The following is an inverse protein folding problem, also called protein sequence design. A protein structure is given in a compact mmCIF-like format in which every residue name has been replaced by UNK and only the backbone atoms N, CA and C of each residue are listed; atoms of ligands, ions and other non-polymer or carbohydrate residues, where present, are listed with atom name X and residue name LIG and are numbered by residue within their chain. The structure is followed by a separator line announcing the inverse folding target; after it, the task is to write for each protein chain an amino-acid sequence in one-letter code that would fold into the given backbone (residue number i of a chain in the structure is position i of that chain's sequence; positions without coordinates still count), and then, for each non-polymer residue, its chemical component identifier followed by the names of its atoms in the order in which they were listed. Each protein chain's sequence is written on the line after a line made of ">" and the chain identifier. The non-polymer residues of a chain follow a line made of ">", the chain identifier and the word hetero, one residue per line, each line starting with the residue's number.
data_IF_296832422738
#
_entry.id   IF_296832422738
#
_cell.length_a   1.000
_cell.length_b   1.000
_cell.length_c   1.000
_cell.angle_alpha   90.00
_cell.angle_beta   90.00
_cell.angle_gamma   90.00
#
_symmetry.space_group_name_H-M   'P 1'
#
loop_
_entity.id
_entity.type
_entity.pdbx_description
1 polymer ?
#
# COMPACT_ATOMS: atom_id res chain seq x y z
N UNK A 1 -35.21 -31.14 91.27
CA UNK A 1 -34.80 -29.95 90.94
C UNK A 1 -33.75 -30.62 89.29
N UNK A 2 -34.18 -30.43 88.46
CA UNK A 2 -33.58 -30.90 86.96
C UNK A 2 -33.20 -29.35 86.58
N UNK A 3 -31.35 -28.92 86.17
CA UNK A 3 -30.89 -27.44 85.81
C UNK A 3 -31.38 -27.72 84.20
N UNK A 4 -32.18 -26.87 83.49
CA UNK A 4 -31.81 -26.89 82.08
C UNK A 4 -30.86 -26.55 81.47
N UNK A 5 -30.21 -26.49 80.91
CA UNK A 5 -28.84 -26.18 79.71
C UNK A 5 -29.37 -25.22 78.75
N UNK A 6 -29.24 -24.39 78.33
CA UNK A 6 -29.61 -23.24 77.21
C UNK A 6 -28.67 -23.88 76.31
N UNK A 7 -28.89 -24.57 75.10
CA UNK A 7 -27.89 -24.32 73.47
C UNK A 7 -28.20 -23.36 72.96
N UNK A 8 -27.35 -22.61 72.91
CA UNK A 8 -26.79 -21.54 72.01
C UNK A 8 -26.72 -22.11 70.42
N UNK A 9 -27.44 -22.15 69.60
CA UNK A 9 -27.07 -22.11 67.96
C UNK A 9 -26.57 -20.98 67.47
N UNK A 10 -25.87 -21.06 66.81
CA UNK A 10 -25.02 -20.25 66.27
C UNK A 10 -25.06 -20.49 64.85
N UNK A 11 -25.78 -19.93 64.06
CA UNK A 11 -25.58 -20.01 62.89
C UNK A 11 -24.35 -19.23 61.72
N UNK A 12 -23.41 -19.85 61.08
CA UNK A 12 -22.70 -19.36 60.23
C UNK A 12 -23.41 -19.32 58.84
N UNK A 13 -23.50 -18.04 58.67
CA UNK A 13 -24.24 -17.43 57.74
C UNK A 13 -22.41 -17.57 56.66
N UNK A 14 -22.55 -17.97 55.92
CA UNK A 14 -21.62 -18.30 54.80
C UNK A 14 -21.47 -17.34 53.61
N UNK A 15 -21.02 -16.23 53.50
CA UNK A 15 -21.45 -15.36 52.59
C UNK A 15 -20.46 -15.39 51.31
N UNK A 16 -21.01 -16.43 50.44
CA UNK A 16 -20.55 -16.77 49.28
C UNK A 16 -20.71 -15.27 48.63
N UNK A 17 -19.26 -14.63 48.10
CA UNK A 17 -18.58 -13.68 47.27
C UNK A 17 -18.48 -14.50 46.14
N UNK A 18 -18.95 -14.14 45.16
CA UNK A 18 -19.13 -14.56 43.43
C UNK A 18 -18.73 -13.45 43.23
N UNK A 19 -16.87 -13.70 43.31
CA UNK A 19 -16.25 -12.55 42.29
C UNK A 19 -16.42 -12.96 41.04
N UNK A 20 -17.77 -12.15 39.92
CA UNK A 20 -17.52 -11.92 38.91
C UNK A 20 -16.72 -11.53 37.94
N UNK A 21 -15.60 -12.04 37.51
CA UNK A 21 -14.44 -11.46 36.40
C UNK A 21 -15.71 -11.35 35.12
N UNK A 22 -15.47 -10.08 34.99
CA UNK A 22 -15.76 -9.39 33.69
C UNK A 22 -14.56 -9.58 32.94
N UNK A 23 -14.47 -11.22 32.38
CA UNK A 23 -13.26 -10.89 31.10
C UNK A 23 -13.85 -10.06 30.18
N UNK A 24 -13.42 -8.59 30.20
CA UNK A 24 -13.16 -7.49 29.01
C UNK A 24 -12.92 -8.17 28.11
N UNK A 25 -13.35 -8.81 26.91
CA UNK A 25 -12.58 -9.06 25.66
C UNK A 25 -12.02 -7.91 24.93
N UNK A 26 -11.21 -6.97 25.24
CA UNK A 26 -10.94 -6.13 24.04
C UNK A 26 -10.77 -7.25 22.50
N UNK A 27 -11.67 -6.79 22.10
CA UNK A 27 -11.86 -7.35 20.95
C UNK A 27 -10.67 -6.54 20.41
N UNK A 28 -9.76 -6.89 19.66
CA UNK A 28 -8.80 -6.37 19.02
C UNK A 28 -9.44 -6.06 17.51
N UNK A 29 -9.71 -5.01 17.26
CA UNK A 29 -10.08 -4.67 16.06
C UNK A 29 -8.82 -4.74 14.85
N UNK A 30 -9.36 -5.86 13.67
CA UNK A 30 -8.89 -6.41 13.15
C UNK A 30 -8.09 -4.72 12.01
N UNK A 31 -6.56 -4.50 12.22
CA UNK A 31 -6.34 -3.49 11.58
C UNK A 31 -6.33 -3.72 10.14
N UNK A 32 -7.49 -2.27 9.84
CA UNK A 32 -7.79 -2.12 7.93
C UNK A 32 -6.22 -1.83 7.64
N UNK A 33 -5.78 -2.78 6.75
CA UNK A 33 -4.71 -2.42 5.98
C UNK A 33 -5.14 -2.92 4.62
N UNK A 34 -3.79 -1.84 3.64
CA UNK A 34 -3.49 -2.17 1.94
C UNK A 34 -3.69 -3.83 1.87
N UNK A 35 -4.36 -4.08 0.58
CA UNK A 35 -3.90 -5.38 0.10
C UNK A 35 -3.10 -5.75 -1.03
N UNK A 36 -1.99 -5.97 -0.48
CA UNK A 36 -0.52 -6.28 -1.20
C UNK A 36 -1.51 -7.25 -2.38
N UNK A 37 -0.40 -7.28 -3.57
CA UNK A 37 -0.60 -8.54 -4.38
C UNK A 37 0.86 -9.09 -4.64
N UNK A 38 0.63 -10.15 -4.68
CA UNK A 38 1.55 -11.24 -4.93
C UNK A 38 1.76 -11.68 -6.68
N UNK A 39 2.94 -11.36 -7.00
CA UNK A 39 3.11 -11.66 -8.35
C UNK A 39 3.47 -13.25 -8.80
N UNK A 40 2.60 -13.63 -9.97
CA UNK A 40 2.78 -15.05 -10.32
C UNK A 40 3.86 -15.16 -11.30
N UNK A 41 4.79 -16.10 -10.81
CA UNK A 41 5.75 -16.43 -12.16
C UNK A 41 5.05 -16.84 -13.14
N UNK A 42 5.15 -15.86 -14.41
CA UNK A 42 4.15 -16.43 -14.94
C UNK A 42 5.46 -16.09 -16.54
N UNK A 43 5.75 -17.34 -17.14
CA UNK A 43 6.68 -17.14 -18.03
C UNK A 43 6.28 -16.56 -19.65
N UNK A 44 7.03 -15.61 -20.39
CA UNK A 44 6.17 -14.71 -21.17
C UNK A 44 5.19 -15.12 -22.49
N UNK A 45 5.44 -16.88 -22.65
CA UNK A 45 4.68 -17.36 -23.44
C UNK A 45 3.31 -17.77 -22.49
N UNK A 46 3.31 -17.97 -21.49
CA UNK A 46 2.09 -18.23 -20.53
C UNK A 46 1.33 -16.88 -20.43
N UNK A 47 1.81 -16.24 -20.63
CA UNK A 47 1.25 -14.49 -20.04
C UNK A 47 0.58 -13.97 -21.50
N UNK A 48 1.23 -14.14 -22.47
CA UNK A 48 0.75 -13.95 -24.09
C UNK A 48 -0.64 -15.02 -24.10
N UNK A 49 -0.90 -15.98 -23.82
CA UNK A 49 -1.59 -17.33 -24.09
C UNK A 49 -3.02 -16.69 -23.16
N UNK A 50 -2.49 -16.07 -21.92
CA UNK A 50 -3.54 -15.32 -20.70
C UNK A 50 -4.10 -14.21 -21.52
N UNK A 51 -3.44 -13.37 -22.44
CA UNK A 51 -3.96 -12.08 -23.38
C UNK A 51 -4.95 -12.44 -24.52
N UNK A 52 -4.35 -13.65 -25.27
CA UNK A 52 -5.24 -14.07 -26.21
C UNK A 52 -6.28 -15.23 -25.42
N UNK A 53 -6.23 -15.84 -24.28
CA UNK A 53 -7.57 -15.97 -24.06
C UNK A 53 -8.55 -15.22 -23.48
N UNK A 54 -7.97 -14.31 -22.87
CA UNK A 54 -8.80 -13.33 -22.20
C UNK A 54 -9.35 -12.18 -23.70
N UNK A 55 -9.13 -12.25 -24.86
CA UNK A 55 -9.48 -11.67 -25.78
C UNK A 55 -9.18 -9.76 -25.35
N UNK A 56 -7.70 -10.18 -25.02
CA UNK A 56 -7.65 -8.83 -24.31
C UNK A 56 -6.19 -8.36 -25.06
N UNK A 57 -6.01 -7.08 -25.63
CA UNK A 57 -4.41 -5.99 -26.23
C UNK A 57 -3.47 -5.82 -24.65
N UNK A 58 -2.84 -6.92 -24.60
CA UNK A 58 -2.06 -6.47 -24.10
C UNK A 58 -0.61 -5.77 -24.33
N UNK A 59 0.06 -4.97 -23.65
CA UNK A 59 1.00 -4.43 -24.04
C UNK A 59 2.14 -5.49 -24.07
N UNK A 60 3.57 -4.84 -23.54
CA UNK A 60 4.68 -5.59 -22.99
C UNK A 60 4.66 -5.78 -21.56
N UNK A 61 5.66 -6.20 -21.17
CA UNK A 61 5.88 -6.74 -19.63
C UNK A 61 4.51 -6.58 -18.42
N UNK A 62 3.68 -7.90 -19.44
CA UNK A 62 2.74 -8.80 -19.16
C UNK A 62 2.86 -9.28 -17.17
N UNK A 63 1.88 -8.60 -16.09
CA UNK A 63 2.30 -9.56 -15.39
C UNK A 63 1.08 -9.39 -14.74
N UNK A 64 0.59 -10.77 -13.98
CA UNK A 64 -0.38 -11.24 -13.62
C UNK A 64 -0.14 -12.05 -11.75
N UNK A 65 -1.09 -11.39 -11.28
CA UNK A 65 -0.96 -11.08 -9.23
C UNK A 65 -2.47 -11.85 -9.00
N UNK A 66 -1.93 -12.37 -7.73
CA UNK A 66 -3.23 -12.72 -6.95
C UNK A 66 -3.35 -11.52 -5.44
N UNK A 67 -4.53 -11.31 -5.23
CA UNK A 67 -4.36 -10.75 -3.73
C UNK A 67 -3.74 -11.81 -2.43
N UNK A 68 -2.81 -11.43 -2.16
CA UNK A 68 -1.73 -12.16 -0.84
C UNK A 68 -2.84 -12.38 0.63
N UNK A 69 -4.63 -11.92 0.56
CA UNK A 69 -5.33 -12.15 1.54
C UNK A 69 -6.70 -13.03 0.70
N UNK A 70 -6.84 -13.93 1.60
CA UNK A 70 -8.33 -14.58 1.32
C UNK A 70 -8.10 -16.23 0.45
N UNK A 71 -9.02 -17.34 0.38
CA UNK A 71 -9.06 -17.79 -0.63
C UNK A 71 -10.17 -17.53 -1.82
N UNK A 72 -9.58 -16.56 -2.16
CA UNK A 72 -9.87 -15.17 -3.51
C UNK A 72 -9.39 -16.16 -4.96
N UNK A 73 -10.17 -16.75 -5.80
CA UNK A 73 -9.90 -17.14 -6.76
C UNK A 73 -9.46 -16.18 -8.19
N UNK A 74 -9.93 -14.91 -7.53
CA UNK A 74 -10.20 -13.59 -8.22
C UNK A 74 -8.08 -13.39 -8.51
N UNK A 75 -8.14 -13.63 -9.88
CA UNK A 75 -6.73 -13.03 -10.70
C UNK A 75 -6.46 -11.61 -11.18
N UNK A 76 -5.39 -10.62 -11.26
CA UNK A 76 -5.25 -9.46 -11.60
C UNK A 76 -4.06 -9.37 -12.65
N UNK A 77 -4.25 -8.53 -13.79
CA UNK A 77 -3.20 -8.49 -15.02
C UNK A 77 -3.18 -6.93 -15.19
N UNK A 78 -1.95 -6.95 -15.08
CA UNK A 78 -1.21 -5.43 -15.32
C UNK A 78 -0.06 -5.04 -16.04
N UNK A 79 0.09 -4.40 -17.37
CA UNK A 79 1.03 -4.18 -18.47
C UNK A 79 1.47 -2.99 -18.27
N UNK A 80 2.52 -2.71 -19.40
CA UNK A 80 3.13 -1.14 -19.47
C UNK A 80 2.04 -0.14 -20.25
N UNK A 81 1.04 -0.93 -20.77
CA UNK A 81 -0.49 -0.07 -21.37
C UNK A 81 -1.26 0.01 -19.79
N UNK A 82 -1.15 1.27 -19.54
CA UNK A 82 -2.06 1.35 -18.22
C UNK A 82 -3.47 0.46 -17.83
N UNK A 83 -3.57 -0.97 -17.63
CA UNK A 83 -4.98 -0.89 -17.62
C UNK A 83 -5.06 -2.41 -16.04
N UNK A 84 -6.20 -2.82 -15.97
CA UNK A 84 -6.38 -3.58 -14.88
C UNK A 84 -7.28 -4.32 -15.55
N UNK A 85 -6.68 -5.84 -15.49
CA UNK A 85 -7.82 -6.92 -15.59
C UNK A 85 -8.20 -7.82 -14.88
N UNK A 86 -9.21 -8.16 -14.20
CA UNK A 86 -9.62 -8.66 -13.45
C UNK A 86 -10.59 -9.96 -13.65
N UNK A 87 -9.64 -11.45 -13.54
CA UNK A 87 -10.22 -12.47 -14.30
C UNK A 87 -10.03 -13.39 -13.10
N UNK A 88 -11.15 -14.50 -13.37
CA UNK A 88 -10.81 -15.81 -12.69
C UNK A 88 -10.52 -17.25 -14.18
N UNK A 89 -10.06 -18.27 -13.24
CA UNK A 89 -10.12 -19.29 -13.89
C UNK A 89 -11.19 -20.75 -13.61
N UNK A 90 -11.68 -20.85 -14.50
CA UNK A 90 -13.15 -21.79 -14.19
C UNK A 90 -12.85 -22.73 -15.27
N UNK A 91 -13.30 -24.02 -15.01
CA UNK A 91 -12.79 -25.10 -16.21
C UNK A 91 -11.89 -24.96 -17.16
N UNK A 92 -10.58 -24.84 -16.50
CA UNK A 92 -9.38 -24.29 -17.50
C UNK A 92 -9.60 -23.12 -18.49
N UNK A 93 -11.32 -22.49 -18.33
CA UNK A 93 -10.53 -21.33 -18.88
C UNK A 93 -10.52 -20.05 -18.25
N UNK A 94 -10.03 -19.09 -19.01
CA UNK A 94 -10.13 -17.56 -18.26
C UNK A 94 -11.38 -16.80 -18.60
N UNK A 95 -11.83 -16.18 -17.64
CA UNK A 95 -12.88 -15.39 -17.86
C UNK A 95 -12.92 -13.75 -17.20
N UNK A 96 -12.94 -13.41 -18.54
CA UNK A 96 -12.77 -11.31 -17.59
C UNK A 96 -13.81 -11.42 -16.70
N UNK A 97 -14.02 -10.63 -15.50
CA UNK A 97 -14.93 -9.93 -14.53
C UNK A 97 -14.76 -8.84 -14.86
N UNK A 98 -13.65 -7.49 -14.52
CA UNK A 98 -13.70 -6.77 -14.98
C UNK A 98 -12.42 -6.11 -15.69
N UNK A 99 -12.59 -4.65 -15.94
CA UNK A 99 -11.71 -4.36 -17.10
C UNK A 99 -11.51 -2.93 -16.57
N UNK A 100 -10.12 -2.13 -16.30
CA UNK A 100 -9.95 -0.66 -16.24
C UNK A 100 -9.00 0.10 -16.88
N UNK A 101 -8.75 0.58 -17.94
CA UNK A 101 -7.96 1.34 -19.08
C UNK A 101 -7.58 2.87 -18.47
N UNK A 102 -6.64 3.27 -17.76
CA UNK A 102 -5.82 4.36 -17.78
C UNK A 102 -5.08 4.83 -18.61
N UNK A 103 -5.38 4.26 -19.99
CA UNK A 103 -4.50 4.81 -20.81
C UNK A 103 -4.50 6.15 -20.94
N UNK A 104 -5.69 6.94 -20.97
CA UNK A 104 -5.92 8.11 -21.74
C UNK A 104 -6.40 8.76 -20.12
N UNK A 105 -5.81 8.40 -18.94
CA UNK A 105 -6.00 9.03 -17.89
C UNK A 105 -4.80 10.62 -17.81
N UNK A 106 -5.84 11.31 -16.80
CA UNK A 106 -5.08 12.81 -16.83
C UNK A 106 -4.58 12.45 -15.40
N UNK A 107 -3.26 12.24 -15.49
CA UNK A 107 -2.89 12.46 -13.90
C UNK A 107 -3.18 13.61 -12.84
N UNK A 108 -3.53 14.04 -11.93
CA UNK A 108 -3.69 15.47 -11.21
C UNK A 108 -2.10 15.59 -10.51
N UNK A 109 -1.19 14.89 -10.27
CA UNK A 109 0.10 15.23 -10.01
C UNK A 109 0.85 16.43 -10.59
N UNK A 110 2.04 16.94 -10.26
CA UNK A 110 2.69 17.84 -11.36
C UNK A 110 2.94 18.22 -12.32
N UNK A 111 2.24 18.90 -13.31
CA UNK A 111 2.87 18.81 -14.03
C UNK A 111 4.65 18.88 -14.75
N UNK A 112 4.96 18.02 -15.40
CA UNK A 112 6.76 18.07 -15.58
C UNK A 112 7.39 19.24 -15.56
N UNK A 113 6.63 20.68 -16.15
CA UNK A 113 7.23 21.86 -16.14
C UNK A 113 8.04 22.55 -14.79
N UNK A 114 7.90 21.70 -13.86
CA UNK A 114 8.08 22.41 -12.48
C UNK A 114 9.76 21.74 -12.40
N UNK A 115 10.05 20.46 -13.00
CA UNK A 115 11.61 19.93 -12.93
C UNK A 115 12.12 19.49 -14.19
N UNK A 116 12.80 20.38 -14.96
CA UNK A 116 13.25 20.35 -16.47
C UNK A 116 14.05 19.48 -16.42
N UNK A 117 14.37 18.62 -15.64
CA UNK A 117 15.67 17.31 -15.40
C UNK A 117 15.29 16.32 -15.43
N UNK A 118 14.36 16.09 -15.17
CA UNK A 118 13.36 14.82 -14.80
C UNK A 118 12.71 14.19 -16.06
N UNK A 119 12.68 12.97 -16.84
CA UNK A 119 12.06 12.76 -17.54
C UNK A 119 10.87 11.88 -17.64
N UNK A 120 9.92 12.27 -17.88
CA UNK A 120 8.46 11.30 -17.36
C UNK A 120 8.22 9.88 -18.25
N UNK A 121 8.60 9.37 -17.53
CA UNK A 121 8.05 7.54 -17.50
C UNK A 121 6.63 7.03 -17.42
N UNK A 122 5.92 8.19 -17.44
CA UNK A 122 4.59 7.23 -17.75
C UNK A 122 3.93 6.93 -17.12
N UNK A 123 2.56 6.09 -16.78
CA UNK A 123 2.18 5.79 -15.82
C UNK A 123 1.88 4.09 -15.49
N UNK A 124 1.63 3.51 -14.44
CA UNK A 124 1.70 2.21 -13.85
C UNK A 124 0.58 2.38 -12.78
N UNK A 125 0.18 0.76 -12.54
CA UNK A 125 -0.69 0.80 -11.34
C UNK A 125 -0.01 -0.17 -10.51
N UNK A 126 0.26 0.84 -9.23
CA UNK A 126 1.31 -0.17 -8.10
C UNK A 126 0.03 -1.36 -7.84
N UNK A 127 0.70 -2.04 -7.17
CA UNK A 127 0.21 -3.92 -6.93
C UNK A 127 -0.45 -3.59 -5.74
N UNK A 128 -1.36 -3.00 -5.15
CA UNK A 128 -2.04 -3.01 -4.07
C UNK A 128 -3.39 -2.54 -4.41
N UNK A 129 -4.38 -2.77 -3.39
CA UNK A 129 -5.74 -2.27 -3.13
C UNK A 129 -5.50 -1.54 -1.87
N UNK A 130 -6.14 -0.79 -1.97
CA UNK A 130 -6.32 0.34 -0.77
C UNK A 130 -8.05 0.85 -0.59
N UNK A 131 -8.27 -0.05 1.08
CA UNK A 131 -9.52 0.10 1.17
C UNK A 131 -10.14 1.73 1.55
N UNK A 132 -11.40 1.79 1.05
CA UNK A 132 -11.91 3.24 1.12
C UNK A 132 -13.33 3.24 1.95
N UNK A 133 -13.35 1.59 2.17
CA UNK A 133 -14.75 1.05 3.08
C UNK A 133 -14.52 -0.08 3.43
N UNK A 134 -15.49 -1.03 3.47
CA UNK A 134 -15.62 -2.15 3.80
C UNK A 134 -15.83 -3.16 2.54
N UNK A 135 -16.47 -2.34 1.40
CA UNK A 135 -17.04 -3.27 0.36
C UNK A 135 -15.98 -2.19 -0.72
N UNK A 136 -15.79 -0.97 -0.88
CA UNK A 136 -14.59 -0.42 -1.94
C UNK A 136 -13.37 -0.56 -1.54
N UNK A 137 -12.79 -0.42 -2.79
CA UNK A 137 -10.99 -0.35 -3.20
C UNK A 137 -10.89 0.35 -3.75
N UNK A 138 -9.72 1.70 -3.83
CA UNK A 138 -8.86 2.06 -4.64
C UNK A 138 -8.00 1.46 -5.06
N UNK A 139 -7.14 1.47 -5.91
CA UNK A 139 -5.96 1.74 -6.24
C UNK A 139 -5.06 2.57 -6.90
N UNK A 140 -3.92 2.71 -6.83
CA UNK A 140 -2.89 3.55 -6.90
C UNK A 140 -2.11 4.15 -8.69
N UNK A 141 -2.90 4.73 -9.27
CA UNK A 141 -2.04 4.74 -10.58
C UNK A 141 -1.02 6.00 -10.37
N UNK A 142 0.05 5.40 -10.48
CA UNK A 142 1.32 6.01 -10.05
C UNK A 142 1.99 6.91 -11.61
N UNK A 143 2.05 7.82 -11.60
CA UNK A 143 2.89 8.33 -12.70
C UNK A 143 4.25 8.56 -12.03
N UNK A 144 5.36 8.59 -13.01
CA UNK A 144 6.88 8.43 -12.60
C UNK A 144 7.74 8.95 -13.62
N UNK A 145 8.75 9.99 -12.71
CA UNK A 145 9.44 10.55 -13.40
C UNK A 145 11.24 9.95 -12.75
N UNK A 146 11.89 10.38 -13.88
CA UNK A 146 13.12 9.93 -13.16
C UNK A 146 14.64 10.73 -14.60
N UNK A 147 15.65 10.74 -13.84
CA UNK A 147 17.05 11.11 -14.51
C UNK A 147 17.71 10.23 -14.36
N UNK A 148 18.67 10.23 -14.90
CA UNK A 148 20.10 9.24 -14.48
C UNK A 148 21.50 10.91 -15.29
N UNK A 149 22.32 10.94 -13.68
CA UNK A 149 23.69 11.30 -13.63
C UNK A 149 24.55 9.93 -13.51
N UNK A 150 25.88 10.91 -13.87
CA UNK A 150 26.99 10.07 -14.21
C UNK A 150 27.47 10.00 -12.70
N UNK A 151 27.04 8.11 -12.49
CA UNK A 151 27.18 8.13 -11.08
C UNK A 151 26.13 7.92 -9.87
N UNK A 152 24.75 8.06 -10.32
CA UNK A 152 23.78 8.03 -9.62
C UNK A 152 22.23 8.57 -10.62
N UNK A 153 21.20 9.30 -9.90
CA UNK A 153 19.90 9.47 -10.62
C UNK A 153 19.04 9.67 -9.60
N UNK A 154 17.68 10.15 -10.11
CA UNK A 154 16.72 10.33 -9.48
C UNK A 154 15.42 9.64 -9.96
N UNK A 155 14.46 9.79 -8.80
CA UNK A 155 13.05 9.21 -9.57
C UNK A 155 12.14 9.69 -8.45
N UNK A 156 10.90 10.14 -8.81
CA UNK A 156 9.90 10.38 -7.88
C UNK A 156 8.56 9.90 -8.51
N UNK A 157 7.90 9.57 -7.72
CA UNK A 157 6.77 8.65 -8.05
C UNK A 157 5.08 9.63 -6.94
N UNK A 158 4.69 10.39 -7.87
CA UNK A 158 3.08 10.60 -7.35
C UNK A 158 2.02 9.62 -7.80
N UNK A 159 0.91 9.23 -7.04
CA UNK A 159 -0.13 8.66 -6.69
C UNK A 159 -1.40 9.55 -7.28
N UNK A 160 -2.89 9.01 -7.78
CA UNK A 160 -3.85 8.85 -7.85
C UNK A 160 -4.63 7.75 -7.49
N UNK A 161 -4.98 7.91 -6.27
CA UNK A 161 -5.92 6.90 -5.85
C UNK A 161 -7.32 6.97 -6.56
N UNK A 162 -7.69 5.96 -7.18
CA UNK A 162 -9.13 5.89 -7.68
C UNK A 162 -9.82 4.61 -7.52
N UNK A 163 -10.92 5.10 -6.91
CA UNK A 163 -11.82 3.76 -6.65
C UNK A 163 -12.18 3.06 -8.05
N UNK A 164 -12.08 1.41 -7.99
CA UNK A 164 -12.70 0.89 -9.28
C UNK A 164 -13.93 0.94 -8.88
N UNK A 165 -15.11 0.91 -10.18
CA UNK A 165 -16.47 0.65 -10.31
C UNK A 165 -17.01 -0.35 -11.05
N UNK A 166 -17.79 -0.36 -11.52
CA UNK A 166 -18.43 -1.29 -12.39
C UNK A 166 -18.37 -0.90 -13.71
N UNK A 167 -18.40 -1.53 -14.58
CA UNK A 167 -18.69 -1.59 -16.33
C UNK A 167 -17.63 -0.69 -16.70
N UNK A 168 -16.13 -0.86 -16.33
CA UNK A 168 -14.75 -0.34 -16.61
C UNK A 168 -15.00 1.41 -15.97
N UNK A 169 -15.41 1.55 -14.97
CA UNK A 169 -15.40 3.22 -14.70
C UNK A 169 -15.04 3.18 -13.66
N UNK A 170 -14.49 4.30 -13.37
CA UNK A 170 -13.17 4.48 -12.20
C UNK A 170 -13.57 6.19 -12.21
N UNK A 171 -13.62 6.53 -10.50
CA UNK A 171 -13.43 7.58 -9.98
C UNK A 171 -12.32 8.37 -8.78
N UNK A 172 -12.24 9.49 -9.44
CA UNK A 172 -10.59 10.05 -8.45
C UNK A 172 -11.12 9.90 -6.76
N UNK A 173 -10.67 9.33 -5.81
CA UNK A 173 -10.83 8.91 -4.65
C UNK A 173 -9.77 10.31 -3.99
N UNK A 174 -8.97 10.16 -4.03
CA UNK A 174 -7.39 10.99 -3.45
C UNK A 174 -6.58 11.36 -4.59
N UNK A 175 -6.16 12.49 -5.19
CA UNK A 175 -5.08 12.84 -6.14
C UNK A 175 -3.71 13.50 -5.15
N UNK A 176 -3.24 13.79 -6.01
CA UNK A 176 -1.60 14.09 -5.99
C UNK A 176 -1.14 13.96 -4.26
N UNK A 177 -0.73 12.07 -4.60
CA UNK A 177 -0.12 12.21 -3.41
C UNK A 177 1.47 11.57 -3.23
N UNK A 178 2.56 12.25 -3.35
CA UNK A 178 3.74 11.80 -2.84
C UNK A 178 4.01 10.69 -2.51
N UNK A 179 4.16 9.48 -3.42
CA UNK A 179 4.44 8.19 -3.13
C UNK A 179 5.45 7.71 -3.12
N UNK A 180 6.74 8.40 -3.72
CA UNK A 180 7.99 7.25 -3.65
C UNK A 180 8.86 8.44 -4.11
N UNK A 181 10.10 8.44 -3.42
CA UNK A 181 10.90 9.51 -4.20
C UNK A 181 12.79 8.72 -4.03
N UNK A 182 13.46 9.04 -4.44
CA UNK A 182 14.94 8.34 -4.57
C UNK A 182 16.03 9.50 -4.88
N UNK A 183 16.68 9.73 -4.56
CA UNK A 183 18.44 10.50 -4.92
C UNK A 183 19.32 9.89 -4.70
N UNK A 184 20.28 9.50 -5.57
CA UNK A 184 21.79 9.06 -5.16
C UNK A 184 22.56 9.77 -6.33
N UNK A 185 23.17 10.57 -5.65
CA UNK A 185 24.57 11.24 -5.99
C UNK A 185 25.78 10.58 -6.34
N UNK A 186 26.69 9.87 -6.93
CA UNK A 186 28.39 9.63 -6.59
C UNK A 186 29.07 10.68 -6.11
N UNK A 187 29.86 10.48 -4.64
CA UNK A 187 30.70 11.46 -3.89
C UNK A 187 32.67 10.58 -4.16
N UNK A 188 32.65 9.44 -4.29
CA UNK A 188 33.59 8.37 -4.51
C UNK A 188 34.23 8.62 -6.00
N UNK A 189 35.47 9.21 -6.49
CA UNK A 189 35.54 8.89 -7.78
C UNK A 189 37.18 8.47 -8.15
N UNK A 190 37.84 8.22 -6.72
CA UNK A 190 39.06 7.51 -6.45
C UNK A 190 39.01 6.11 -6.31
N UNK A 191 40.18 4.79 -6.56
CA UNK A 191 39.93 3.65 -5.87
C UNK A 191 40.40 4.09 -4.35
N UNK A 192 41.20 4.72 -3.58
CA UNK A 192 41.27 4.87 -2.53
C UNK A 192 39.78 5.51 -1.59
N UNK A 193 39.66 6.46 -2.17
CA UNK A 193 38.20 6.87 -1.62
C UNK A 193 37.07 5.86 -1.33
N UNK A 194 37.41 5.15 -2.28
CA UNK A 194 36.24 3.28 -2.20
C UNK A 194 36.70 2.72 -1.28
N UNK A 195 38.01 2.38 -0.71
CA UNK A 195 38.62 1.48 0.17
C UNK A 195 38.22 2.11 1.50
N UNK A 196 38.36 3.49 1.32
CA UNK A 196 38.37 4.26 2.69
C UNK A 196 37.48 4.40 3.45
N UNK A 197 36.24 4.76 2.58
CA UNK A 197 34.98 5.12 3.02
C UNK A 197 34.06 4.16 3.04
N UNK A 198 33.11 4.93 4.07
CA UNK A 198 32.22 3.88 4.59
C UNK A 198 31.35 3.58 3.71
N UNK A 199 31.02 4.88 2.84
CA UNK A 199 29.48 4.87 2.14
C UNK A 199 30.03 5.74 1.15
N UNK A 200 29.77 5.67 -0.13
CA UNK A 200 30.32 6.63 -1.61
C UNK A 200 29.20 7.37 -1.80
N UNK A 201 27.44 7.43 -1.58
CA UNK A 201 27.29 8.46 -2.32
C UNK A 201 26.22 9.33 -1.35
N UNK A 202 25.99 10.85 -1.34
CA UNK A 202 24.64 10.86 -1.26
C UNK A 202 23.67 10.68 -1.42
N UNK A 203 22.70 10.00 -0.82
CA UNK A 203 21.48 9.33 -0.67
C UNK A 203 19.94 10.45 0.00
N UNK A 204 18.94 10.44 -0.38
CA UNK A 204 18.24 11.06 0.07
C UNK A 204 16.93 10.37 -0.96
N UNK A 205 15.26 10.16 0.39
CA UNK A 205 13.97 9.78 -0.63
C UNK A 205 13.42 9.92 0.52
N UNK A 206 11.79 9.64 -0.10
CA UNK A 206 10.85 9.60 1.00
C UNK A 206 9.51 8.62 0.48
N UNK A 207 8.93 7.70 1.05
CA UNK A 207 8.00 6.62 1.34
C UNK A 207 7.49 6.82 2.03
N UNK A 208 5.92 6.50 1.19
CA UNK A 208 4.58 7.02 2.23
C UNK A 208 4.38 4.94 2.06
N UNK A 209 3.38 5.29 3.93
CA UNK A 209 2.79 4.47 4.32
C UNK A 209 1.32 4.57 4.54
N UNK A 210 0.27 3.52 4.17
CA UNK A 210 -1.22 4.52 4.59
C UNK A 210 -1.82 3.34 5.85
N UNK A 211 -2.26 4.25 6.95
CA UNK A 211 -2.90 3.78 7.72
C UNK A 211 -4.31 4.35 7.60
N UNK A 212 -5.49 2.92 7.51
CA UNK A 212 -6.91 3.53 7.31
C UNK A 212 -7.70 3.10 9.02
N UNK A 213 -8.57 4.01 9.11
CA UNK A 213 -9.23 3.79 10.11
C UNK A 213 -10.77 4.16 9.84
N UNK A 214 -11.57 3.06 10.08
CA UNK A 214 -13.00 3.64 10.08
C UNK A 214 -13.70 4.66 11.52
N UNK A 215 -14.06 5.54 10.69
CA UNK A 215 -14.59 6.61 11.36
C UNK A 215 -16.30 6.63 11.23
N UNK A 216 -16.99 5.76 11.56
CA UNK A 216 -18.14 5.63 11.07
C UNK A 216 -19.09 6.95 10.08
N UNK A 217 -18.17 6.91 8.96
CA UNK A 217 -18.62 7.56 7.79
C UNK A 217 -18.42 6.68 6.40
N UNK A 218 -18.80 6.93 5.35
CA UNK A 218 -18.87 6.18 4.49
C UNK A 218 -17.91 5.77 3.62
N UNK A 219 -16.77 6.68 4.21
CA UNK A 219 -15.20 6.36 3.86
C UNK A 219 -14.51 6.24 5.17
N UNK A 220 -13.21 5.26 5.01
CA UNK A 220 -12.41 5.19 5.98
C UNK A 220 -11.54 6.56 5.93
N UNK A 221 -11.41 7.01 7.29
CA UNK A 221 -9.75 8.20 7.33
C UNK A 221 -8.58 7.19 6.77
N UNK A 222 -8.18 8.13 6.29
CA UNK A 222 -6.48 7.67 5.58
C UNK A 222 -5.56 8.67 6.74
N UNK A 223 -4.43 7.99 7.00
CA UNK A 223 -3.13 8.50 7.39
C UNK A 223 -2.47 8.03 6.41
N UNK A 224 -1.50 9.37 5.96
CA UNK A 224 -0.52 9.42 5.14
C UNK A 224 0.64 9.87 5.64
N UNK A 225 1.38 8.30 6.18
CA UNK A 225 2.46 8.98 6.66
C UNK A 225 3.77 8.78 5.96
N UNK A 226 4.53 9.95 5.63
CA UNK A 226 5.72 10.18 5.09
C UNK A 226 6.95 10.06 6.22
N UNK A 227 8.04 8.89 5.28
CA UNK A 227 9.44 8.63 6.09
C UNK A 227 10.20 9.26 5.56
N UNK A 228 10.92 10.55 5.51
CA UNK A 228 12.20 10.91 4.78
C UNK A 228 13.57 10.44 5.03
N UNK A 229 14.22 10.46 4.40
CA UNK A 229 15.44 9.93 4.70
C UNK A 229 17.13 10.93 4.17
N UNK A 230 17.69 11.24 4.89
CA UNK A 230 19.31 11.83 3.84
C UNK A 230 20.13 11.21 4.52
N UNK A 231 21.67 10.45 3.61
CA UNK A 231 22.61 9.87 4.21
C UNK A 231 23.61 10.80 3.19
N UNK A 232 24.66 11.21 4.36
CA UNK A 232 25.42 12.33 3.22
C UNK A 232 26.52 11.03 3.14
N UNK A 233 27.30 11.15 2.03
CA UNK A 233 28.52 10.80 1.83
C UNK A 233 29.48 10.39 2.84
N UNK A 234 31.13 9.39 3.15
CA UNK A 234 31.73 9.35 3.95
C UNK A 234 31.34 9.34 5.28
N UNK A 235 29.78 9.36 5.64
CA UNK A 235 29.49 9.22 6.90
C UNK A 235 28.92 7.67 7.28
N UNK A 236 29.09 6.99 8.18
CA UNK A 236 28.60 5.44 8.69
C UNK A 236 27.28 5.56 8.60
N UNK A 237 26.51 4.20 8.48
CA UNK A 237 25.06 4.40 8.88
C UNK A 237 24.22 4.92 9.68
N UNK A 238 24.73 4.94 10.84
CA UNK A 238 24.12 5.36 12.46
C UNK A 238 24.05 6.65 12.10
N UNK A 239 24.45 7.88 11.00
CA UNK A 239 24.48 9.10 10.90
C UNK A 239 23.37 9.40 9.92
N UNK A 240 22.86 8.55 9.01
CA UNK A 240 21.42 8.72 8.63
C UNK A 240 19.83 9.26 9.23
N UNK A 241 19.86 10.37 8.67
CA UNK A 241 19.00 11.03 9.35
C UNK A 241 17.91 10.49 8.67
N UNK A 242 16.57 10.50 9.59
CA UNK A 242 15.34 10.13 9.07
C UNK A 242 13.84 10.73 9.73
N UNK A 243 13.69 12.04 9.34
CA UNK A 243 12.11 12.25 9.54
C UNK A 243 10.94 11.92 8.97
N UNK A 244 10.01 12.13 10.33
CA UNK A 244 8.74 11.48 9.93
C UNK A 244 7.65 12.91 9.93
N UNK A 245 6.35 12.44 9.04
CA UNK A 245 5.46 13.35 8.98
C UNK A 245 4.19 12.86 8.40
N UNK A 246 3.39 13.68 8.34
CA UNK A 246 1.93 12.83 8.23
C UNK A 246 0.83 14.12 8.04
N UNK A 247 0.09 13.24 6.68
CA UNK A 247 -0.90 14.33 6.54
C UNK A 247 -2.52 13.42 7.12
N UNK A 248 -3.73 13.77 7.33
CA UNK A 248 -4.82 13.25 7.53
C UNK A 248 -5.83 13.90 6.65
N UNK A 249 -6.38 12.28 5.51
CA UNK A 249 -7.15 12.71 4.79
C UNK A 249 -8.50 11.89 4.88
N UNK A 250 -9.47 12.25 4.11
CA UNK A 250 -10.70 11.85 3.92
C UNK A 250 -10.66 11.37 1.97
N UNK A 251 -10.99 10.40 1.73
CA UNK A 251 -11.33 9.97 0.78
C UNK A 251 -12.14 11.20 -0.21
N UNK A 252 -12.65 11.35 -1.43
CA UNK A 252 -13.62 11.96 -1.91
C UNK A 252 -13.99 13.55 -1.09
N UNK A 253 -13.00 14.19 -0.13
CA UNK A 253 -13.17 15.65 0.89
C UNK A 253 -12.24 16.09 0.45
N UNK A 254 -11.54 16.08 -0.09
CA UNK A 254 -10.23 17.09 -0.93
C UNK A 254 -10.79 18.24 -1.43
N UNK A 255 -10.91 19.44 -1.20
CA UNK A 255 -11.38 20.68 -1.52
C UNK A 255 -10.19 21.25 -2.66
#
# INVERSE_FOLDING_TARGET
>A
MPIFKSQSNSIVQWIILTWVFLLSHAAVADQIKAIPWIKLKTESSQAKQICQALKVNCGKDVEVWKKQSGADTHLYLTDDTPQLIEFIKENNQYVVLNSWSFQQYQHHGRNSDFDKELNNDGLSIYPAFYPLNHQKLAIAVVKRWSTTYSGGGRAEEIADFVMLEPNHAYKLALADVAFHSYEMIRACFSQEEYQSSPHCHDESGSNLSIQFKDIGKEYYQWRLNFTDFNWEAFKPESSKVVEKSYNIVVPFQQK
#
